data_IF_188046529901
#
_entry.id   IF_188046529901
#
_cell.length_a   1.000
_cell.length_b   1.000
_cell.length_c   1.000
_cell.angle_alpha   90.00
_cell.angle_beta   90.00
_cell.angle_gamma   90.00
#
_symmetry.space_group_name_H-M   'P 1'
#
loop_
_entity.id
_entity.type
_entity.pdbx_description
1 polymer ?
#
# COMPACT_ATOMS: atom_id res chain seq x y z
N UNK A 1 -16.66 -19.79 -50.04
CA UNK A 1 -17.09 -20.10 -48.83
C UNK A 1 -15.81 -20.11 -47.58
N UNK A 2 -14.67 -20.63 -48.21
CA UNK A 2 -13.85 -20.90 -47.13
C UNK A 2 -13.37 -19.57 -46.43
N UNK A 3 -12.69 -18.90 -47.14
CA UNK A 3 -12.54 -17.38 -46.61
C UNK A 3 -13.52 -17.05 -45.25
N UNK A 4 -14.54 -16.64 -45.29
CA UNK A 4 -15.44 -16.47 -44.56
C UNK A 4 -15.08 -17.19 -42.69
N UNK A 5 -15.56 -18.57 -43.24
CA UNK A 5 -15.16 -19.31 -41.82
C UNK A 5 -13.93 -18.87 -41.38
N UNK A 6 -12.81 -18.85 -42.00
CA UNK A 6 -11.82 -18.12 -41.65
C UNK A 6 -11.72 -17.06 -40.90
N UNK A 7 -12.42 -15.96 -41.37
CA UNK A 7 -12.53 -14.29 -40.89
C UNK A 7 -13.47 -14.54 -39.57
N UNK A 8 -14.39 -15.92 -39.36
CA UNK A 8 -15.04 -15.89 -38.43
C UNK A 8 -14.57 -16.25 -37.29
N UNK A 9 -13.39 -17.42 -37.68
CA UNK A 9 -12.77 -18.28 -36.71
C UNK A 9 -11.32 -17.29 -36.03
N UNK A 10 -10.90 -16.24 -36.63
CA UNK A 10 -9.88 -15.09 -36.50
C UNK A 10 -10.55 -14.46 -35.28
N UNK A 11 -11.96 -13.33 -35.99
CA UNK A 11 -12.39 -12.58 -34.84
C UNK A 11 -13.04 -13.73 -33.65
N UNK A 12 -13.42 -14.42 -33.54
CA UNK A 12 -13.70 -15.59 -32.17
C UNK A 12 -12.02 -15.47 -31.18
N UNK A 13 -11.17 -16.01 -32.00
CA UNK A 13 -10.05 -16.02 -31.40
C UNK A 13 -9.52 -14.91 -30.93
N UNK A 14 -9.61 -13.70 -31.18
CA UNK A 14 -9.12 -12.53 -30.63
C UNK A 14 -10.13 -12.31 -29.41
N UNK A 15 -11.32 -12.45 -29.87
CA UNK A 15 -12.35 -12.20 -28.57
C UNK A 15 -12.19 -12.93 -27.65
N UNK A 16 -11.57 -14.46 -27.83
CA UNK A 16 -11.58 -15.17 -26.61
C UNK A 16 -10.09 -14.27 -25.91
N UNK A 17 -9.20 -14.36 -26.56
CA UNK A 17 -8.07 -13.31 -26.24
C UNK A 17 -8.09 -12.44 -25.11
N UNK A 18 -9.06 -11.75 -25.65
CA UNK A 18 -9.20 -10.15 -25.04
C UNK A 18 -10.00 -10.37 -23.65
N UNK A 19 -10.98 -11.18 -23.67
CA UNK A 19 -12.18 -11.79 -22.71
C UNK A 19 -11.03 -12.34 -21.64
N UNK A 20 -10.25 -13.06 -22.16
CA UNK A 20 -9.12 -14.18 -20.85
C UNK A 20 -8.03 -12.88 -20.32
N UNK A 21 -7.41 -11.89 -21.17
CA UNK A 21 -6.98 -10.82 -20.64
C UNK A 21 -7.80 -9.74 -19.64
N UNK A 22 -9.38 -9.61 -20.00
CA UNK A 22 -9.83 -8.77 -18.96
C UNK A 22 -9.83 -9.55 -17.76
N UNK A 23 -10.31 -10.57 -17.81
CA UNK A 23 -10.70 -11.84 -16.68
C UNK A 23 -9.52 -11.65 -15.79
N UNK A 24 -7.82 -12.09 -16.58
CA UNK A 24 -6.79 -11.95 -15.34
C UNK A 24 -6.45 -10.82 -14.92
N UNK A 25 -6.78 -9.30 -15.40
CA UNK A 25 -6.67 -7.81 -15.12
C UNK A 25 -7.68 -7.55 -14.08
N UNK A 26 -8.43 -8.49 -13.73
CA UNK A 26 -9.60 -8.65 -13.07
C UNK A 26 -9.38 -9.45 -11.84
N UNK A 27 -8.47 -9.98 -11.46
CA UNK A 27 -7.92 -11.27 -10.49
C UNK A 27 -7.32 -10.21 -9.12
N UNK A 28 -7.50 -9.97 -7.88
CA UNK A 28 -6.54 -9.67 -6.81
C UNK A 28 -5.64 -10.35 -6.98
N UNK A 29 -4.27 -9.74 -6.27
CA UNK A 29 -3.37 -10.45 -5.89
C UNK A 29 -3.44 -10.51 -4.20
N UNK A 30 -3.08 -11.85 -3.81
CA UNK A 30 -3.14 -11.90 -2.24
C UNK A 30 -1.42 -11.75 -2.22
N UNK A 31 -2.00 -10.76 -1.16
CA UNK A 31 -0.03 -10.18 -0.32
C UNK A 31 -0.21 -10.36 1.16
N UNK A 32 0.90 -11.04 1.62
CA UNK A 32 1.21 -11.92 2.83
C UNK A 32 2.48 -12.24 2.51
N UNK A 33 2.98 -10.86 3.31
CA UNK A 33 4.84 -10.39 3.29
C UNK A 33 4.83 -9.92 4.67
N UNK A 34 6.04 -10.09 5.60
CA UNK A 34 6.46 -9.44 6.41
C UNK A 34 8.23 -9.41 6.19
N UNK A 35 8.18 -7.99 7.00
CA UNK A 35 9.65 -7.36 6.19
C UNK A 35 10.26 -6.24 7.54
N UNK A 36 11.27 -7.01 7.78
CA UNK A 36 12.65 -5.90 8.67
C UNK A 36 11.94 -4.50 8.48
N UNK A 37 12.12 -4.07 9.42
CA UNK A 37 11.49 -2.58 8.93
C UNK A 37 12.22 -1.45 10.69
N UNK A 38 12.65 -0.29 10.32
CA UNK A 38 13.09 0.61 11.47
C UNK A 38 12.08 1.77 11.04
N UNK A 39 11.59 1.85 13.31
CA UNK A 39 10.61 2.73 12.99
C UNK A 39 11.18 4.11 13.72
N UNK A 40 10.78 5.45 13.60
CA UNK A 40 11.22 6.52 14.91
C UNK A 40 10.81 7.72 14.95
N UNK A 41 10.28 8.14 15.95
CA UNK A 41 10.06 9.51 16.37
C UNK A 41 10.44 10.42 15.21
N UNK A 42 9.69 11.50 14.78
CA UNK A 42 10.07 12.38 13.78
C UNK A 42 10.72 13.36 14.10
N UNK A 43 10.51 13.48 15.67
CA UNK A 43 11.21 14.69 16.16
C UNK A 43 12.71 14.10 17.77
N UNK A 44 12.81 12.61 17.54
CA UNK A 44 13.89 12.06 18.04
C UNK A 44 14.01 10.75 17.04
N UNK A 45 14.96 11.34 16.59
CA UNK A 45 15.78 9.84 15.34
C UNK A 45 16.60 9.25 16.17
N UNK A 46 16.97 9.72 17.38
CA UNK A 46 18.18 8.63 18.14
C UNK A 46 17.40 7.27 18.71
N UNK A 47 15.82 7.79 18.99
CA UNK A 47 15.30 6.68 19.61
C UNK A 47 14.50 5.59 18.46
N UNK A 48 15.37 5.28 17.63
CA UNK A 48 14.99 4.95 16.82
C UNK A 48 15.02 2.96 17.09
N UNK A 49 14.22 1.97 16.96
CA UNK A 49 13.66 0.74 16.70
C UNK A 49 13.47 0.12 15.59
N UNK A 50 14.32 -1.48 15.74
CA UNK A 50 14.46 -2.23 15.19
C UNK A 50 12.86 -2.79 15.16
N UNK A 51 12.02 -3.42 13.95
CA UNK A 51 10.69 -3.39 14.08
C UNK A 51 10.40 -4.47 12.74
N UNK A 52 9.23 -4.78 12.74
CA UNK A 52 8.56 -5.30 11.26
C UNK A 52 7.05 -4.80 11.02
N UNK A 53 7.06 -4.91 9.73
CA UNK A 53 5.81 -4.53 8.73
C UNK A 53 5.49 -5.70 8.36
N UNK A 54 4.23 -6.10 8.98
CA UNK A 54 3.27 -7.25 8.30
C UNK A 54 2.49 -6.68 7.49
N UNK A 55 1.95 -7.15 5.77
CA UNK A 55 0.96 -7.03 5.10
C UNK A 55 0.23 -7.99 4.93
N UNK A 56 -0.77 -8.12 5.16
CA UNK A 56 -1.68 -8.98 4.92
C UNK A 56 -3.09 -8.70 4.17
N UNK A 57 -3.49 -9.17 2.94
CA UNK A 57 -4.50 -8.68 1.94
C UNK A 57 -4.86 -9.22 0.42
N UNK A 58 -5.79 -8.64 0.11
CA UNK A 58 -5.88 -8.20 -1.34
C UNK A 58 -5.73 -6.96 -2.10
N UNK A 59 -4.91 -7.53 -3.03
CA UNK A 59 -4.36 -5.74 -4.29
C UNK A 59 -5.08 -6.15 -5.29
N UNK A 60 -5.82 -4.99 -5.83
CA UNK A 60 -6.47 -5.06 -6.69
C UNK A 60 -6.01 -4.10 -7.46
N UNK A 61 -5.37 -4.51 -8.91
CA UNK A 61 -4.70 -3.57 -9.82
C UNK A 61 -5.98 -3.72 -10.78
N UNK A 62 -6.87 -2.80 -10.94
CA UNK A 62 -7.89 -2.48 -11.75
C UNK A 62 -7.29 -1.13 -12.38
N UNK A 63 -7.73 -1.78 -14.37
CA UNK A 63 -6.91 -0.71 -15.24
C UNK A 63 -7.69 0.42 -15.34
N UNK A 64 -8.83 0.62 -15.27
CA UNK A 64 -10.14 1.44 -15.40
C UNK A 64 -10.62 2.34 -14.12
N UNK A 65 -10.03 1.57 -12.77
CA UNK A 65 -10.92 1.93 -11.65
C UNK A 65 -9.76 2.46 -10.86
N UNK A 66 -9.33 3.06 -9.41
CA UNK A 66 -8.26 3.49 -8.62
C UNK A 66 -7.87 1.86 -7.91
N UNK A 67 -6.79 1.84 -8.44
CA UNK A 67 -6.09 0.80 -7.20
C UNK A 67 -6.65 0.73 -5.76
N UNK A 68 -6.48 -0.16 -5.00
CA UNK A 68 -7.09 -0.37 -3.58
C UNK A 68 -6.11 -1.74 -3.21
N UNK A 69 -6.12 -2.03 -1.57
CA UNK A 69 -5.37 -2.71 -1.07
C UNK A 69 -6.59 -3.11 0.10
N UNK A 70 -7.44 -3.85 0.34
CA UNK A 70 -8.27 -4.68 1.22
C UNK A 70 -7.39 -5.72 2.28
N UNK A 71 -7.46 -5.36 3.31
CA UNK A 71 -6.58 -5.77 4.17
C UNK A 71 -5.82 -5.06 5.31
N UNK A 72 -4.72 -5.67 5.90
CA UNK A 72 -4.08 -5.19 7.04
C UNK A 72 -2.43 -5.36 6.46
N UNK A 73 -2.33 -3.21 7.46
CA UNK A 73 -0.65 -3.15 7.18
C UNK A 73 -0.57 -3.16 8.75
N UNK A 74 0.58 -3.83 9.26
CA UNK A 74 0.80 -3.46 10.80
C UNK A 74 2.03 -3.56 10.91
N UNK A 75 2.71 -2.79 11.98
CA UNK A 75 3.88 -2.72 12.53
C UNK A 75 4.31 -2.84 13.62
N UNK A 76 4.59 -4.14 14.10
CA UNK A 76 5.14 -4.75 15.19
C UNK A 76 5.91 -3.91 16.55
N UNK A 77 5.11 -3.99 17.28
CA UNK A 77 5.07 -3.19 18.78
C UNK A 77 4.56 -1.90 18.63
N UNK A 78 3.23 -1.63 17.79
CA UNK A 78 3.00 -0.31 17.52
C UNK A 78 1.48 -1.36 18.13
N UNK A 79 0.67 -1.22 19.00
CA UNK A 79 -0.73 -1.89 19.29
C UNK A 79 -1.83 -0.92 18.19
N UNK A 80 -1.92 -0.01 17.85
CA UNK A 80 -2.94 1.38 16.95
C UNK A 80 -3.23 0.58 15.74
N UNK A 81 -1.66 -0.33 15.25
CA UNK A 81 -1.88 -1.26 13.48
C UNK A 81 -2.33 -2.58 14.28
N UNK A 82 -1.80 -3.13 15.20
CA UNK A 82 -2.00 -4.48 15.87
C UNK A 82 -3.75 -4.61 15.79
N UNK A 83 -4.28 -3.33 16.65
CA UNK A 83 -5.48 -4.02 17.47
C UNK A 83 -6.82 -3.55 17.04
N UNK A 84 -6.64 -2.55 15.57
CA UNK A 84 -7.33 -2.01 15.21
C UNK A 84 -7.48 -2.82 13.99
N UNK A 85 -8.81 -2.58 12.77
CA UNK A 85 -8.70 -2.98 11.29
C UNK A 85 -8.83 -2.03 10.54
N UNK A 86 -8.21 -2.01 9.40
CA UNK A 86 -7.84 -0.96 8.70
C UNK A 86 -9.03 -1.00 7.88
N UNK A 87 -9.44 -0.04 7.29
CA UNK A 87 -10.16 0.26 6.19
C UNK A 87 -9.48 -0.14 4.63
N UNK A 88 -9.79 -0.06 3.77
CA UNK A 88 -9.62 -0.47 2.53
C UNK A 88 -8.62 0.80 2.10
N UNK A 89 -7.14 1.00 2.22
CA UNK A 89 -6.35 1.62 1.51
C UNK A 89 -6.54 1.60 -0.11
N UNK A 90 -7.32 2.79 -0.45
CA UNK A 90 -7.22 3.60 -2.11
C UNK A 90 -5.61 4.29 -1.97
N UNK A 91 -5.32 3.88 -3.10
CA UNK A 91 -4.20 4.85 -3.74
C UNK A 91 -4.88 6.07 -4.38
N UNK A 92 -4.19 7.05 -3.61
CA UNK A 92 -4.72 8.27 -4.28
C UNK A 92 -4.13 9.14 -5.15
N UNK A 93 -2.43 8.62 -5.42
CA UNK A 93 -1.24 9.38 -6.16
C UNK A 93 0.01 8.04 -6.50
N UNK A 94 0.81 8.11 -7.47
CA UNK A 94 1.45 7.18 -7.88
C UNK A 94 2.49 7.60 -8.18
N UNK A 95 3.73 7.58 -8.23
CA UNK A 95 5.34 8.16 -8.99
C UNK A 95 5.76 7.07 -9.25
N UNK A 96 6.19 6.70 -10.58
CA UNK A 96 6.83 5.68 -11.18
C UNK A 96 6.27 4.35 -10.45
N UNK A 97 7.22 3.62 -9.85
CA UNK A 97 6.74 2.20 -9.06
C UNK A 97 6.21 2.47 -7.49
N UNK A 98 5.74 3.69 -7.17
CA UNK A 98 5.57 3.97 -6.27
C UNK A 98 4.19 4.00 -5.95
N UNK A 99 2.64 4.06 -5.48
CA UNK A 99 2.01 3.94 -4.71
C UNK A 99 1.82 4.51 -3.62
N UNK A 100 1.13 5.57 -3.64
CA UNK A 100 0.71 6.27 -2.32
C UNK A 100 -1.20 6.86 -1.57
N UNK A 101 -0.92 6.37 -0.52
CA UNK A 101 -2.48 6.38 -0.20
C UNK A 101 -2.51 6.80 1.42
N UNK A 102 -3.86 6.67 2.03
CA UNK A 102 -4.16 7.15 3.54
C UNK A 102 -5.05 6.07 4.26
N UNK A 103 -4.28 5.15 4.71
CA UNK A 103 -4.74 4.18 5.55
C UNK A 103 -5.71 4.92 6.32
N UNK A 104 -6.61 4.04 7.11
CA UNK A 104 -7.19 4.17 8.28
C UNK A 104 -7.45 3.30 9.07
N UNK A 105 -7.36 3.38 10.29
CA UNK A 105 -7.35 2.42 11.25
C UNK A 105 -8.76 2.47 12.18
N UNK A 106 -9.81 1.83 12.20
CA UNK A 106 -10.97 1.77 12.90
C UNK A 106 -10.88 0.94 14.09
N UNK A 107 -11.38 1.63 15.23
CA UNK A 107 -10.82 0.54 17.09
C UNK A 107 -12.23 -0.57 16.69
N UNK A 108 -11.60 -2.14 17.05
CA UNK A 108 -12.15 -2.83 16.73
C UNK A 108 -13.52 -2.65 17.56
N UNK A 109 -13.30 -1.92 18.82
CA UNK A 109 -14.63 -1.97 20.11
C UNK A 109 -15.98 -0.87 19.88
N UNK A 110 -16.92 -1.54 20.32
CA UNK A 110 -18.14 -0.66 20.24
C UNK A 110 -18.76 0.72 20.60
N UNK A 111 -17.58 1.65 20.77
CA UNK A 111 -17.72 3.14 21.02
C UNK A 111 -17.20 3.77 20.13
N UNK A 112 -17.89 5.40 19.64
CA UNK A 112 -17.88 5.40 18.32
C UNK A 112 -17.15 6.86 18.21
N UNK A 113 -16.61 6.89 18.90
CA UNK A 113 -16.11 8.31 18.89
C UNK A 113 -14.66 9.15 19.45
N UNK A 114 -13.84 7.58 19.35
CA UNK A 114 -12.30 8.49 19.02
C UNK A 114 -11.45 8.35 17.35
N UNK A 115 -10.88 9.28 17.28
CA UNK A 115 -10.47 9.81 16.06
C UNK A 115 -9.76 8.79 15.52
N UNK A 116 -10.75 8.91 14.30
CA UNK A 116 -9.44 8.08 13.05
C UNK A 116 -8.63 8.51 13.05
N UNK A 117 -7.01 7.85 13.22
CA UNK A 117 -5.85 7.93 12.82
C UNK A 117 -5.57 8.33 11.48
N UNK A 118 -5.12 8.82 10.66
CA UNK A 118 -4.50 8.78 9.06
C UNK A 118 -3.57 8.51 9.60
N UNK A 119 -3.35 7.09 8.36
CA UNK A 119 -1.61 6.62 8.23
C UNK A 119 -1.34 7.18 6.81
N UNK A 120 -0.55 7.41 6.14
CA UNK A 120 -0.26 7.61 5.20
C UNK A 120 0.94 6.88 4.98
N UNK A 121 0.48 5.98 3.64
CA UNK A 121 1.66 4.51 3.38
C UNK A 121 1.95 4.98 2.01
N UNK A 122 3.15 4.67 1.38
CA UNK A 122 3.92 4.29 0.36
C UNK A 122 4.49 3.02 0.55
N UNK A 123 4.13 2.45 -0.71
CA UNK A 123 4.36 0.77 -1.21
C UNK A 123 4.64 0.48 -2.48
N UNK A 124 5.48 -0.76 -3.13
CA UNK A 124 5.13 -0.55 -4.72
C UNK A 124 3.96 -1.67 -4.89
N UNK A 125 4.05 -2.23 -5.90
CA UNK A 125 2.84 -3.26 -6.44
C UNK A 125 2.92 -4.78 -5.62
N UNK A 126 4.08 -5.13 -5.46
CA UNK A 126 4.49 -6.19 -4.57
C UNK A 126 4.51 -6.34 -3.05
N UNK A 127 3.83 -5.45 -2.29
CA UNK A 127 4.48 -4.38 -0.75
C UNK A 127 5.88 -4.70 -0.51
N UNK A 128 6.76 -4.72 -0.97
CA UNK A 128 8.36 -5.41 -1.01
C UNK A 128 9.02 -4.13 -0.22
N UNK A 129 8.61 -3.21 -0.58
CA UNK A 129 9.07 -1.62 0.34
C UNK A 129 7.49 -1.34 0.30
N UNK A 130 7.43 -1.20 1.95
CA UNK A 130 6.25 -0.29 2.52
C UNK A 130 6.26 0.62 3.78
N UNK A 131 6.39 1.74 3.30
CA UNK A 131 6.75 2.86 4.53
C UNK A 131 5.66 3.49 4.97
N UNK A 132 5.35 3.94 6.38
CA UNK A 132 4.37 4.47 6.77
C UNK A 132 4.57 5.89 7.75
N UNK A 133 3.74 6.80 7.39
CA UNK A 133 4.04 7.92 8.58
C UNK A 133 2.34 7.99 9.24
N UNK A 134 2.93 7.97 10.36
CA UNK A 134 1.60 7.69 11.54
C UNK A 134 1.42 8.55 12.52
N UNK A 135 0.38 9.35 12.28
CA UNK A 135 0.41 10.62 13.92
C UNK A 135 -0.56 9.56 14.67
N UNK A 136 -0.47 9.12 16.28
CA UNK A 136 -0.76 8.73 17.02
C UNK A 136 -0.60 9.78 18.50
N UNK A 137 -1.34 10.15 19.21
CA UNK A 137 -1.27 10.37 20.53
C UNK A 137 -0.59 12.00 20.83
N UNK A 138 -0.77 12.68 19.03
CA UNK A 138 -0.16 14.02 18.77
C UNK A 138 1.11 14.06 18.35
N UNK A 139 1.96 12.74 18.16
CA UNK A 139 3.39 12.10 18.23
C UNK A 139 3.30 11.97 16.66
N UNK A 140 4.37 12.32 15.71
CA UNK A 140 4.68 11.41 14.46
C UNK A 140 5.29 10.57 14.69
N UNK A 141 4.90 9.42 14.26
CA UNK A 141 6.06 8.33 13.23
C UNK A 141 6.51 8.21 12.36
N UNK A 142 7.42 7.80 11.92
CA UNK A 142 7.87 7.20 10.88
C UNK A 142 8.37 5.73 10.72
N UNK A 143 8.15 4.67 9.42
CA UNK A 143 8.23 3.35 9.96
C UNK A 143 8.78 3.14 8.13
N UNK A 144 9.74 2.61 7.96
CA UNK A 144 10.39 2.01 6.77
C UNK A 144 10.63 0.73 6.96
N UNK A 145 10.42 0.30 6.18
CA UNK A 145 10.78 -1.28 5.73
C UNK A 145 12.05 -1.72 4.36
N UNK A 146 12.54 -2.91 4.43
CA UNK A 146 13.66 -2.93 3.60
C UNK A 146 14.84 -2.02 4.06
N UNK A 147 15.28 -1.56 5.00
CA UNK A 147 15.70 -0.63 5.30
C UNK A 147 17.24 -1.39 7.00
N UNK A 148 18.13 -1.55 6.37
CA UNK A 148 19.17 -1.90 7.76
C UNK A 148 19.84 -1.29 8.37
N UNK A 149 19.09 0.29 8.12
CA UNK A 149 20.16 1.38 9.36
C UNK A 149 19.00 2.60 9.01
N UNK A 150 19.32 3.14 10.15
CA UNK A 150 18.57 4.62 10.02
C UNK A 150 18.76 5.82 9.09
N UNK A 151 20.09 5.58 8.64
CA UNK A 151 20.08 6.55 7.32
C UNK A 151 19.36 6.19 6.37
N UNK A 152 19.50 4.98 6.00
CA UNK A 152 18.26 4.32 5.18
C UNK A 152 17.08 4.78 4.82
N UNK A 153 17.02 4.75 5.99
CA UNK A 153 14.94 5.11 6.49
C UNK A 153 14.76 6.07 6.85
N UNK A 154 15.75 7.30 6.84
CA UNK A 154 15.82 8.86 6.98
C UNK A 154 16.06 9.31 5.30
N UNK A 155 16.33 8.64 4.95
CA UNK A 155 16.51 9.12 3.24
C UNK A 155 15.74 8.83 2.62
N UNK A 156 14.76 7.65 2.70
CA UNK A 156 13.51 7.44 2.42
C UNK A 156 12.49 8.21 2.88
N UNK A 157 12.51 8.59 3.44
CA UNK A 157 11.50 9.49 4.38
C UNK A 157 11.92 10.92 3.84
N UNK A 158 13.25 11.75 3.75
CA UNK A 158 13.61 12.94 2.77
C UNK A 158 12.71 12.85 1.47
N UNK A 159 13.68 11.87 0.82
CA UNK A 159 12.95 11.47 -0.48
C UNK A 159 11.24 11.49 -0.93
N UNK A 160 10.64 10.92 -0.10
CA UNK A 160 9.30 11.07 0.18
C UNK A 160 8.45 12.43 0.54
N UNK A 161 9.40 13.15 1.30
CA UNK A 161 9.02 14.84 1.53
C UNK A 161 8.72 15.36 0.30
N UNK A 162 10.29 15.08 -0.40
CA UNK A 162 10.45 15.86 -1.55
C UNK A 162 9.68 15.64 -2.55
N UNK A 163 9.21 14.19 -3.09
CA UNK A 163 8.01 14.07 -4.08
C UNK A 163 6.77 14.44 -3.58
N UNK A 164 6.35 14.74 -2.36
CA UNK A 164 5.29 15.33 -1.55
C UNK A 164 5.09 16.90 -2.49
N UNK A 165 6.21 17.18 -1.78
CA UNK A 165 6.30 18.59 -2.42
C UNK A 165 6.61 19.19 -3.93
N UNK A 166 7.15 18.00 -4.39
CA UNK A 166 6.87 18.57 -6.21
C UNK A 166 5.68 18.36 -6.31
N UNK A 167 4.47 17.76 -6.21
CA UNK A 167 3.40 16.88 -6.26
C UNK A 167 2.40 18.43 -6.27
N UNK A 168 2.58 18.95 -5.31
CA UNK A 168 1.93 20.51 -4.74
C UNK A 168 2.02 21.14 -5.55
N UNK A 169 2.67 21.53 -6.32
CA UNK A 169 2.95 22.72 -7.38
C UNK A 169 2.43 22.67 -8.62
#
# INVERSE_FOLDING_TARGET
MRKRRLHIMLVYCVVVVMVMIFIQSYSPTDIEVTHSAIAYPLDDKASAVITSISVHGKYYQQWFRKKRFEGQITVADWPYTEENNMMDLYVSWSSDEMHFGIATYERKAEFREDPISPVLVWFDDSFSQVNMQLIANEESYFAASGVDTLEQAAAIHQTMLAIMRSSSE
#
